data_IF_935185013414
#
_entry.id   IF_935185013414
#
_cell.length_a   1.000
_cell.length_b   1.000
_cell.length_c   1.000
_cell.angle_alpha   90.00
_cell.angle_beta   90.00
_cell.angle_gamma   90.00
#
_symmetry.space_group_name_H-M   'P 1'
#
loop_
_entity.id
_entity.type
_entity.pdbx_description
1 polymer ?
#
# COMPACT_ATOMS: atom_id res chain seq x y z
N UNK A 1 12.08 26.27 -11.34
CA UNK A 1 11.12 25.79 -11.31
C UNK A 1 9.68 26.19 -10.57
N UNK A 2 10.05 27.43 -10.25
CA UNK A 2 8.36 28.17 -9.26
C UNK A 2 7.69 28.71 -10.73
N UNK A 3 8.34 28.92 -11.53
CA UNK A 3 7.79 29.53 -12.95
C UNK A 3 6.87 28.67 -13.77
N UNK A 4 6.85 27.07 -13.45
CA UNK A 4 5.94 26.13 -14.01
C UNK A 4 5.26 26.08 -12.87
N UNK A 5 5.61 26.58 -11.58
CA UNK A 5 4.24 26.07 -10.58
C UNK A 5 3.18 27.13 -10.62
N UNK A 6 3.56 28.58 -11.35
CA UNK A 6 3.13 29.61 -10.98
C UNK A 6 1.86 29.74 -12.60
N UNK A 7 2.67 28.94 -13.73
CA UNK A 7 1.93 28.87 -14.67
C UNK A 7 0.77 27.48 -14.22
N UNK A 8 0.69 26.75 -13.94
CA UNK A 8 0.45 25.31 -13.85
C UNK A 8 -1.22 26.25 -12.81
N UNK A 9 -0.66 27.30 -12.03
CA UNK A 9 -2.06 27.22 -10.95
C UNK A 9 -2.79 28.65 -11.87
N UNK A 10 -2.26 29.31 -12.79
CA UNK A 10 -2.88 30.18 -13.63
C UNK A 10 -3.79 29.11 -14.86
N UNK A 11 -2.99 28.30 -15.15
CA UNK A 11 -3.80 27.40 -16.35
C UNK A 11 -4.90 26.60 -15.35
N UNK A 12 -5.00 26.09 -14.72
CA UNK A 12 -5.94 25.98 -13.12
C UNK A 12 -6.93 26.59 -13.14
N UNK A 13 -6.96 27.85 -13.36
CA UNK A 13 -7.94 29.08 -12.71
C UNK A 13 -8.54 28.99 -13.78
N UNK A 14 -8.22 28.67 -15.10
CA UNK A 14 -8.66 29.08 -16.35
C UNK A 14 -9.77 27.40 -16.99
N UNK A 15 -9.24 26.53 -15.92
CA UNK A 15 -10.19 25.45 -16.44
C UNK A 15 -11.20 24.86 -15.30
N UNK A 16 -12.33 24.93 -15.87
CA UNK A 16 -14.04 24.56 -14.99
C UNK A 16 -13.78 23.24 -14.65
N UNK A 17 -13.38 22.27 -15.11
CA UNK A 17 -13.39 21.02 -14.80
C UNK A 17 -12.17 20.01 -14.43
N UNK A 18 -11.63 20.84 -13.87
CA UNK A 18 -10.38 20.48 -13.26
C UNK A 18 -9.96 19.82 -11.73
N UNK A 19 -9.79 19.20 -11.25
CA UNK A 19 -9.64 18.67 -9.82
C UNK A 19 -8.08 18.84 -9.64
N UNK A 20 -7.38 19.40 -9.12
CA UNK A 20 -5.98 19.32 -8.25
C UNK A 20 -5.80 18.06 -7.32
N UNK A 21 -5.25 17.16 -7.37
CA UNK A 21 -4.80 16.44 -6.69
C UNK A 21 -3.45 16.46 -5.85
N UNK A 22 -3.13 16.67 -4.68
CA UNK A 22 -1.64 16.66 -3.93
C UNK A 22 -1.94 16.07 -3.04
N UNK A 23 -0.85 14.92 -3.13
CA UNK A 23 -0.36 13.93 -2.28
C UNK A 23 0.75 14.66 -1.34
N UNK A 24 0.63 14.33 -0.14
CA UNK A 24 1.43 14.74 0.97
C UNK A 24 1.17 16.54 0.64
N UNK A 25 0.10 16.53 1.24
CA UNK A 25 0.10 18.43 1.20
C UNK A 25 0.72 19.11 1.93
N UNK A 26 0.89 18.66 3.47
CA UNK A 26 1.78 19.40 4.26
C UNK A 26 2.83 20.01 4.24
N UNK A 27 3.62 19.05 3.03
CA UNK A 27 4.91 19.75 2.69
C UNK A 27 4.70 21.27 1.94
N UNK A 28 3.62 21.52 1.44
CA UNK A 28 3.57 22.65 0.99
C UNK A 28 3.37 23.91 1.99
N UNK A 29 2.32 23.96 2.88
CA UNK A 29 1.84 24.24 4.19
C UNK A 29 2.57 24.11 5.46
N UNK A 30 3.91 23.02 5.86
CA UNK A 30 4.61 23.20 6.66
C UNK A 30 6.15 23.70 6.30
N UNK A 31 6.21 24.29 5.50
CA UNK A 31 7.56 24.57 4.72
C UNK A 31 7.67 26.03 5.24
N UNK A 32 8.87 25.86 5.70
CA UNK A 32 9.08 27.86 6.44
C UNK A 32 10.05 28.36 5.00
N UNK A 33 10.24 27.70 3.64
CA UNK A 33 10.87 27.86 2.52
C UNK A 33 9.83 29.01 1.52
N UNK A 34 10.43 29.92 1.34
CA UNK A 34 9.67 31.22 0.76
C UNK A 34 8.59 30.70 -0.53
N UNK A 35 9.67 30.44 -0.86
CA UNK A 35 8.56 29.39 -2.89
C UNK A 35 7.63 28.57 -2.25
N UNK A 36 7.57 28.03 -0.98
CA UNK A 36 6.29 26.98 -0.38
C UNK A 36 5.43 27.91 -0.02
N UNK A 37 5.52 28.74 0.78
CA UNK A 37 5.24 29.51 1.55
C UNK A 37 3.89 30.46 0.11
N UNK A 38 4.49 30.76 -0.74
CA UNK A 38 3.84 31.97 -2.12
C UNK A 38 2.95 30.64 -3.02
N UNK A 39 3.27 29.76 -2.67
CA UNK A 39 2.71 28.65 -3.54
C UNK A 39 1.01 28.13 -2.63
N UNK A 40 1.42 27.98 -1.49
CA UNK A 40 0.33 27.73 0.07
C UNK A 40 -1.01 29.44 -0.36
N UNK A 41 -0.18 30.30 -0.55
CA UNK A 41 -1.27 31.36 -0.23
C UNK A 41 -1.62 31.83 -2.01
N UNK A 42 -1.41 31.04 -2.91
CA UNK A 42 -1.76 31.30 -4.31
C UNK A 42 -2.49 30.30 -4.45
N UNK A 43 -3.16 29.06 -3.65
CA UNK A 43 -3.65 27.93 -3.32
C UNK A 43 -4.86 28.45 -2.49
N UNK A 44 -4.67 29.38 -1.67
CA UNK A 44 -5.74 29.93 -0.76
C UNK A 44 -5.92 30.92 -1.40
N UNK A 45 -5.71 31.88 -1.91
CA UNK A 45 -6.88 32.78 -2.71
C UNK A 45 -7.46 32.00 -4.16
N UNK A 46 -7.32 30.44 -4.92
CA UNK A 46 -7.68 30.14 -5.52
C UNK A 46 -8.76 29.36 -4.72
N UNK A 47 -8.75 28.62 -4.27
CA UNK A 47 -9.44 27.93 -3.54
C UNK A 47 -10.57 29.17 -2.74
N UNK A 48 -10.53 30.41 -2.04
CA UNK A 48 -11.53 30.98 -1.71
C UNK A 48 -12.24 31.90 -2.35
N UNK A 49 -11.72 31.71 -4.14
CA UNK A 49 -12.32 32.39 -4.69
C UNK A 49 -13.49 31.56 -5.96
N UNK A 50 -13.09 29.79 -5.09
CA UNK A 50 -13.64 28.44 -6.12
C UNK A 50 -13.11 28.64 -7.51
N UNK A 51 -12.12 29.16 -7.69
CA UNK A 51 -11.35 29.02 -9.17
C UNK A 51 -10.82 28.13 -9.40
N UNK A 52 -10.11 27.29 -8.00
CA UNK A 52 -9.00 26.19 -8.06
C UNK A 52 -10.15 24.93 -7.33
N UNK A 53 -10.16 23.89 -7.40
CA UNK A 53 -11.00 22.24 -6.47
C UNK A 53 -9.87 21.75 -6.51
N UNK A 54 -9.54 20.91 -5.31
CA UNK A 54 -8.60 20.28 -4.93
C UNK A 54 -8.38 19.10 -4.05
N UNK A 55 -7.87 18.41 -3.99
CA UNK A 55 -8.44 17.02 -3.02
C UNK A 55 -6.51 16.88 -2.51
N UNK A 56 -6.21 16.84 -1.25
CA UNK A 56 -4.88 16.68 -0.29
C UNK A 56 -5.17 15.70 0.30
N UNK A 57 -3.95 15.06 -0.07
CA UNK A 57 -3.83 13.91 1.10
C UNK A 57 -2.50 14.32 2.08
N UNK A 58 -2.91 13.29 3.34
CA UNK A 58 -1.37 13.44 4.37
C UNK A 58 -1.80 12.64 5.39
N UNK A 59 -0.49 12.44 6.18
CA UNK A 59 -0.88 11.36 7.40
C UNK A 59 -1.97 12.20 8.54
N UNK A 60 -2.82 11.47 9.70
CA UNK A 60 -3.22 11.85 10.33
C UNK A 60 -2.19 13.04 11.35
N UNK A 61 -1.17 12.52 11.34
CA UNK A 61 -0.14 13.21 12.09
C UNK A 61 0.45 14.22 11.69
N UNK A 62 0.81 14.62 10.32
CA UNK A 62 1.33 15.62 9.75
C UNK A 62 -0.22 16.61 9.30
N UNK A 63 -1.45 16.39 9.28
CA UNK A 63 -2.88 17.03 9.86
C UNK A 63 -2.70 17.71 10.69
N UNK A 64 -2.63 17.15 11.90
CA UNK A 64 -2.49 17.64 13.37
C UNK A 64 -1.59 19.00 13.64
N UNK A 65 -0.37 18.44 12.91
CA UNK A 65 1.00 19.05 13.52
C UNK A 65 1.21 20.13 11.92
N UNK A 66 0.72 20.15 10.87
CA UNK A 66 0.87 21.63 10.50
C UNK A 66 -0.64 21.93 9.56
N UNK A 67 -1.28 20.74 9.48
CA UNK A 67 -2.90 21.59 8.27
C UNK A 67 -3.88 22.30 9.88
N UNK A 68 -4.02 21.80 10.98
CA UNK A 68 -4.86 22.36 12.06
C UNK A 68 -4.38 23.77 12.35
N UNK A 69 -2.93 24.01 12.50
CA UNK A 69 -2.72 25.11 12.86
C UNK A 69 -2.72 26.68 11.55
N UNK A 70 -2.68 25.90 10.56
CA UNK A 70 -3.29 27.52 9.49
C UNK A 70 -4.99 26.95 9.21
N UNK A 71 -5.32 28.11 10.26
CA UNK A 71 -6.79 28.20 9.93
C UNK A 71 -7.46 28.54 8.94
N UNK A 72 -6.83 29.70 7.72
CA UNK A 72 -6.74 29.61 7.03
C UNK A 72 -6.86 28.10 5.36
N UNK A 73 -6.31 27.68 5.86
CA UNK A 73 -6.84 26.31 5.17
C UNK A 73 -7.77 25.72 5.71
N UNK A 74 -8.06 25.35 6.70
CA UNK A 74 -9.26 24.52 7.67
C UNK A 74 -10.73 24.79 7.22
N UNK A 75 -10.44 26.64 7.10
CA UNK A 75 -11.92 26.90 6.53
C UNK A 75 -12.13 26.69 4.64
N UNK A 76 -11.15 26.07 4.90
CA UNK A 76 -11.31 25.71 2.68
C UNK A 76 -11.09 24.27 2.33
N UNK A 77 -11.03 23.38 3.59
CA UNK A 77 -11.08 22.38 3.29
C UNK A 77 -12.31 21.15 4.10
N UNK A 78 -12.99 20.52 3.83
CA UNK A 78 -13.63 19.72 4.41
C UNK A 78 -12.65 18.61 4.46
N UNK A 79 -12.24 17.82 5.85
CA UNK A 79 -11.48 16.64 5.83
C UNK A 79 -12.27 15.41 5.92
N UNK A 80 -11.72 14.28 5.57
CA UNK A 80 -11.82 13.09 5.42
C UNK A 80 -11.49 12.54 5.81
N UNK A 81 -11.69 11.70 6.92
CA UNK A 81 -10.77 10.25 7.52
C UNK A 81 -10.74 9.27 6.55
N UNK A 82 -9.75 8.89 6.30
CA UNK A 82 -9.59 7.63 5.76
C UNK A 82 -8.80 6.32 6.53
N UNK A 83 -9.92 5.59 7.13
CA UNK A 83 -9.21 4.47 8.64
C UNK A 83 -8.20 3.21 7.63
N UNK A 84 -7.80 2.73 8.24
CA UNK A 84 -7.42 1.28 7.85
C UNK A 84 -8.45 0.58 7.45
N UNK A 85 -7.93 -0.36 6.42
CA UNK A 85 -9.37 -1.56 6.42
C UNK A 85 -9.57 -2.63 7.30
N UNK A 86 -10.42 -3.09 7.33
CA UNK A 86 -10.43 -4.55 8.21
C UNK A 86 -9.68 -5.96 7.41
N UNK A 87 -9.33 -6.89 8.21
CA UNK A 87 -8.52 -8.06 7.75
C UNK A 87 -9.38 -8.35 6.81
N UNK A 88 -10.78 -8.98 6.76
CA UNK A 88 -11.64 -8.84 5.75
C UNK A 88 -11.43 -8.16 4.52
N UNK A 89 -11.43 -6.93 4.53
CA UNK A 89 -11.74 -6.05 3.42
C UNK A 89 -10.32 -6.14 2.47
N UNK A 90 -9.39 -6.38 3.32
CA UNK A 90 -7.96 -6.20 3.11
C UNK A 90 -7.71 -7.52 2.27
N UNK A 91 -8.10 -8.86 2.45
CA UNK A 91 -8.51 -9.81 1.93
C UNK A 91 -9.25 -9.72 0.06
N UNK A 92 -10.50 -8.82 0.39
CA UNK A 92 -11.06 -8.45 -1.14
C UNK A 92 -10.04 -7.52 -1.52
N UNK A 93 -9.39 -6.48 -1.08
CA UNK A 93 -8.42 -5.35 -1.71
C UNK A 93 -7.67 -6.80 -2.40
N UNK A 94 -6.70 -7.43 -1.70
CA UNK A 94 -6.17 -8.56 -2.68
C UNK A 94 -6.45 -8.91 -3.59
N UNK A 95 -7.61 -9.67 -3.48
CA UNK A 95 -8.47 -10.45 -4.54
C UNK A 95 -8.74 -9.60 -5.98
N UNK A 96 -9.19 -8.40 -5.72
CA UNK A 96 -9.59 -7.35 -6.64
C UNK A 96 -8.27 -6.69 -7.33
N UNK A 97 -7.00 -7.07 -6.59
CA UNK A 97 -5.75 -6.84 -6.93
C UNK A 97 -5.19 -7.73 -8.36
N UNK A 98 -5.28 -9.12 -7.60
CA UNK A 98 -4.89 -9.72 -8.28
C UNK A 98 -5.09 -9.49 -10.09
N UNK A 99 -6.20 -9.46 -10.79
CA UNK A 99 -5.90 -9.58 -12.39
C UNK A 99 -5.03 -8.30 -12.78
N UNK A 100 -4.73 -7.24 -11.80
CA UNK A 100 -4.01 -5.99 -12.13
C UNK A 100 -2.52 -6.31 -12.21
N UNK A 101 -2.05 -7.07 -11.21
CA UNK A 101 -0.68 -8.26 -10.96
C UNK A 101 -0.48 -8.45 -12.13
N UNK A 102 -1.40 -9.65 -12.37
CA UNK A 102 -1.36 -10.57 -13.29
C UNK A 102 -1.28 -10.00 -14.95
N UNK A 103 -1.74 -8.86 -15.37
CA UNK A 103 -1.52 -8.36 -16.18
C UNK A 103 -0.34 -7.31 -16.50
N UNK A 104 -0.08 -6.78 -15.34
CA UNK A 104 1.34 -5.77 -15.70
C UNK A 104 2.63 -6.77 -15.72
N UNK A 105 2.22 -8.21 -15.00
CA UNK A 105 3.60 -9.00 -14.87
C UNK A 105 3.89 -10.26 -15.56
N UNK A 106 2.74 -10.42 -16.81
CA UNK A 106 2.63 -11.81 -17.76
C UNK A 106 2.22 -12.60 -16.25
N UNK A 107 2.68 -12.94 -15.24
CA UNK A 107 2.47 -13.98 -14.12
C UNK A 107 1.07 -14.42 -13.60
N UNK A 108 0.54 -15.83 -13.45
CA UNK A 108 -0.63 -15.82 -13.34
C UNK A 108 -0.67 -16.81 -12.00
N UNK A 109 -1.72 -16.27 -11.12
CA UNK A 109 -1.97 -17.00 -9.48
C UNK A 109 -3.36 -18.46 -10.07
N UNK A 110 -2.23 -20.19 -10.57
CA UNK A 110 -3.35 -19.82 -11.25
C UNK A 110 -4.20 -21.54 -10.50
N UNK A 111 -4.77 -20.84 -9.46
CA UNK A 111 -5.50 -21.54 -8.59
C UNK A 111 -7.34 -21.20 -8.64
N UNK A 112 -8.23 -22.26 -8.20
CA UNK A 112 -9.69 -21.88 -7.75
C UNK A 112 -9.64 -20.38 -6.92
N UNK A 113 -10.95 -19.95 -7.20
CA UNK A 113 -11.11 -18.58 -6.67
C UNK A 113 -10.82 -19.21 -4.89
N UNK A 114 -11.66 -20.42 -4.47
CA UNK A 114 -11.25 -20.63 -2.86
C UNK A 114 -9.76 -21.05 -2.87
N UNK A 115 -8.72 -21.30 -3.10
CA UNK A 115 -7.07 -21.52 -2.98
C UNK A 115 -6.67 -19.80 -2.89
N UNK A 116 -7.03 -19.13 -3.92
CA UNK A 116 -7.05 -18.12 -3.99
C UNK A 116 -7.71 -17.11 -2.59
N UNK A 117 -8.48 -17.10 -2.13
CA UNK A 117 -8.78 -16.43 -0.76
C UNK A 117 -8.35 -17.17 0.43
N UNK A 118 -7.82 -18.41 0.42
CA UNK A 118 -7.46 -19.20 1.48
C UNK A 118 -6.28 -18.57 1.57
N UNK A 119 -5.35 -18.74 0.05
CA UNK A 119 -3.98 -17.71 0.40
C UNK A 119 -4.03 -16.34 1.07
N UNK A 120 -4.53 -15.66 0.14
CA UNK A 120 -4.94 -14.31 0.92
C UNK A 120 -5.61 -13.80 2.45
N UNK A 121 -6.16 -14.64 2.83
CA UNK A 121 -6.20 -14.76 4.18
C UNK A 121 -5.11 -15.07 5.29
N UNK A 122 -4.57 -16.21 4.64
CA UNK A 122 -3.15 -16.70 5.18
C UNK A 122 -1.72 -15.39 5.19
N UNK A 123 -1.53 -14.40 3.87
CA UNK A 123 -1.19 -13.61 4.00
C UNK A 123 -1.57 -12.21 4.80
N UNK A 124 -2.77 -12.00 5.16
CA UNK A 124 -3.31 -10.88 5.95
C UNK A 124 -3.60 -11.77 7.29
N UNK A 125 -3.56 -12.59 7.99
CA UNK A 125 -3.60 -13.11 9.53
C UNK A 125 -1.65 -13.10 9.67
N UNK A 126 -1.16 -13.58 9.08
CA UNK A 126 0.38 -13.58 9.12
C UNK A 126 0.76 -12.30 9.57
N UNK A 127 0.22 -10.68 9.29
CA UNK A 127 0.46 -9.31 8.76
C UNK A 127 -0.17 -8.76 9.86
N UNK A 128 -1.02 -9.34 10.72
CA UNK A 128 -1.73 -8.85 11.77
C UNK A 128 -0.89 -7.56 11.98
N UNK A 129 -1.47 -6.56 13.17
CA UNK A 129 -0.95 -5.19 13.82
C UNK A 129 0.06 -5.94 14.67
N UNK A 130 -0.07 -6.63 15.96
CA UNK A 130 0.49 -7.26 16.91
C UNK A 130 1.66 -8.08 16.08
N UNK A 131 1.73 -8.81 14.75
CA UNK A 131 2.95 -9.37 13.95
C UNK A 131 3.98 -8.65 13.07
N UNK A 132 3.27 -7.28 13.37
CA UNK A 132 4.31 -6.34 12.40
C UNK A 132 5.60 -5.92 12.82
N UNK A 133 6.42 -5.18 12.29
CA UNK A 133 7.74 -4.56 12.52
C UNK A 133 7.04 -2.96 12.59
N UNK A 134 7.08 -1.82 13.71
CA UNK A 134 6.79 -1.02 13.49
C UNK A 134 7.64 -0.23 12.73
N UNK A 135 8.77 0.14 12.61
CA UNK A 135 10.29 0.57 11.78
C UNK A 135 9.97 0.60 10.37
N UNK A 136 9.68 -0.69 10.07
CA UNK A 136 9.61 -1.26 8.29
C UNK A 136 8.29 -1.47 7.52
N UNK A 137 7.16 -2.02 8.28
CA UNK A 137 6.21 -2.27 7.85
C UNK A 137 4.96 -0.93 8.02
N UNK A 138 4.13 -1.40 6.47
CA UNK A 138 3.29 -0.07 6.22
C UNK A 138 2.12 -0.46 7.30
N UNK A 139 0.89 0.10 7.21
CA UNK A 139 -0.63 -0.46 7.55
C UNK A 139 -1.07 -1.11 6.16
N UNK A 140 -2.37 -1.76 6.50
CA UNK A 140 -3.24 -2.31 5.63
C UNK A 140 -3.78 -1.62 4.67
N UNK A 141 -3.80 -1.47 3.55
CA UNK A 141 -3.53 -3.20 2.82
C UNK A 141 -2.11 -3.59 2.32
N UNK A 142 -1.66 -2.10 2.64
CA UNK A 142 -0.05 -2.60 2.00
C UNK A 142 0.97 -3.50 2.39
N UNK A 143 1.17 -3.87 3.36
CA UNK A 143 2.13 -4.79 4.15
C UNK A 143 1.79 -6.24 3.45
N UNK A 144 0.08 -6.20 3.15
CA UNK A 144 0.02 -7.51 2.94
C UNK A 144 0.35 -7.60 1.19
N UNK A 145 -0.03 -5.98 0.62
CA UNK A 145 0.29 -6.04 -0.81
C UNK A 145 1.84 -6.84 -1.14
N UNK A 146 2.54 -5.74 -0.49
CA UNK A 146 3.86 -6.14 -1.01
C UNK A 146 4.37 -7.97 -0.64
N UNK A 147 3.59 -8.70 0.37
CA UNK A 147 4.39 -9.72 0.14
C UNK A 147 3.27 -10.65 -1.15
N UNK A 148 2.19 -10.33 -1.51
CA UNK A 148 1.44 -10.89 -2.33
C UNK A 148 2.56 -10.53 -3.65
N UNK A 149 3.02 -8.98 -3.56
CA UNK A 149 3.54 -8.63 -4.83
C UNK A 149 5.36 -9.30 -5.39
N UNK A 150 5.77 -9.93 -4.22
CA UNK A 150 6.63 -10.74 -3.78
C UNK A 150 6.48 -11.94 -4.32
N UNK A 151 5.49 -12.73 -4.03
CA UNK A 151 4.73 -14.16 -4.82
C UNK A 151 5.08 -13.54 -6.26
N UNK A 152 4.70 -12.68 -6.73
CA UNK A 152 5.07 -12.32 -8.57
C UNK A 152 6.38 -12.23 -8.74
N UNK A 153 7.37 -11.50 -7.68
CA UNK A 153 9.00 -11.70 -8.17
C UNK A 153 9.51 -12.53 -8.51
N UNK A 154 8.99 -13.13 -7.00
CA UNK A 154 9.75 -14.76 -7.02
C UNK A 154 9.57 -15.72 -8.26
N UNK A 155 8.23 -15.64 -8.66
CA UNK A 155 7.96 -16.33 -9.94
C UNK A 155 8.74 -15.48 -11.38
N UNK A 156 8.99 -14.30 -11.51
CA UNK A 156 9.57 -13.79 -12.69
C UNK A 156 11.28 -14.24 -12.48
N UNK A 157 11.77 -14.16 -11.15
CA UNK A 157 12.95 -14.83 -11.04
C UNK A 157 13.15 -15.90 -11.70
N UNK A 158 12.67 -16.69 -11.08
CA UNK A 158 12.32 -18.26 -11.51
C UNK A 158 12.15 -18.06 -13.04
N UNK A 159 12.11 -17.51 -13.88
CA UNK A 159 11.74 -16.91 -15.11
C UNK A 159 10.26 -17.92 -15.53
N UNK A 160 9.29 -18.09 -14.56
CA UNK A 160 8.08 -18.97 -14.41
C UNK A 160 6.77 -17.83 -14.84
N UNK A 161 5.83 -18.24 -15.74
CA UNK A 161 4.80 -17.66 -15.81
C UNK A 161 3.13 -17.66 -14.84
N UNK A 162 3.55 -18.63 -13.92
CA UNK A 162 2.42 -18.92 -13.27
C UNK A 162 3.84 -19.09 -12.10
N UNK A 163 2.69 -18.33 -10.30
CA UNK A 163 3.14 -18.57 -9.12
C UNK A 163 2.88 -19.89 -8.60
N UNK A 164 3.55 -20.69 -7.81
CA UNK A 164 3.26 -22.24 -7.28
C UNK A 164 3.77 -21.59 -5.81
N UNK A 165 3.23 -22.76 -4.92
CA UNK A 165 3.25 -22.72 -3.69
C UNK A 165 4.93 -22.45 -2.94
N UNK A 166 5.76 -23.10 -3.76
CA UNK A 166 7.30 -22.35 -3.24
C UNK A 166 7.53 -21.27 -3.36
N UNK A 167 6.93 -20.31 -3.92
CA UNK A 167 7.24 -19.05 -4.86
C UNK A 167 6.06 -18.12 -3.28
N UNK A 168 5.22 -18.71 -3.09
CA UNK A 168 4.41 -18.12 -1.58
C UNK A 168 4.91 -18.49 -0.42
N UNK A 169 5.78 -19.21 0.07
CA UNK A 169 6.26 -19.97 0.54
C UNK A 169 7.52 -19.12 0.90
N UNK A 170 8.04 -18.52 -0.20
CA UNK A 170 9.76 -18.03 -0.19
C UNK A 170 9.12 -16.65 0.24
N UNK A 171 8.10 -16.17 0.03
CA UNK A 171 8.07 -14.84 0.13
C UNK A 171 7.12 -14.65 1.83
N UNK A 172 6.90 -15.33 2.10
CA UNK A 172 6.17 -15.28 3.50
C UNK A 172 7.75 -15.73 4.21
N UNK A 173 8.72 -17.04 4.34
CA UNK A 173 9.58 -17.06 4.78
C UNK A 173 11.05 -15.61 4.76
N UNK A 174 10.80 -15.05 3.69
CA UNK A 174 11.69 -13.80 3.46
C UNK A 174 11.56 -12.70 3.78
N UNK A 175 10.28 -12.14 4.11
CA UNK A 175 9.63 -11.02 4.50
C UNK A 175 10.02 -10.34 5.97
N UNK A 176 10.36 -9.10 5.59
CA UNK A 176 11.11 -8.22 6.50
C UNK A 176 9.63 -7.67 7.55
N UNK A 177 8.50 -7.42 7.34
CA UNK A 177 7.46 -6.86 7.34
C UNK A 177 6.72 -7.33 8.84
N UNK A 178 7.34 -8.66 9.31
CA UNK A 178 6.78 -9.13 10.13
C UNK A 178 8.00 -9.72 10.94
N UNK A 179 7.98 -10.25 12.79
CA UNK A 179 8.76 -10.66 13.24
C UNK A 179 8.86 -11.76 13.05
N UNK A 180 10.76 -12.32 13.24
CA UNK A 180 10.83 -13.42 12.97
C UNK A 180 10.20 -14.81 13.62
N UNK A 181 10.05 -14.27 14.92
CA UNK A 181 9.33 -14.99 15.63
C UNK A 181 8.24 -15.70 14.88
N UNK A 182 7.27 -14.46 14.48
CA UNK A 182 6.20 -14.91 14.01
C UNK A 182 6.36 -15.71 12.83
N UNK A 183 7.03 -15.11 11.98
CA UNK A 183 7.56 -16.18 10.99
C UNK A 183 7.96 -17.26 10.77
N UNK A 184 8.48 -17.78 11.27
CA UNK A 184 8.69 -19.09 12.21
C UNK A 184 7.47 -20.09 12.47
N UNK A 185 6.23 -19.63 13.62
CA UNK A 185 5.22 -20.05 13.71
C UNK A 185 3.85 -19.93 12.41
N UNK A 186 4.16 -19.05 11.42
CA UNK A 186 3.51 -18.63 10.47
C UNK A 186 4.00 -19.81 9.16
N UNK A 187 5.43 -20.28 9.62
CA UNK A 187 5.70 -21.10 8.33
C UNK A 187 5.16 -22.56 8.79
N UNK A 188 4.90 -23.11 10.29
CA UNK A 188 4.51 -24.29 10.57
C UNK A 188 2.86 -24.36 10.18
N UNK A 189 1.94 -23.17 10.68
CA UNK A 189 0.74 -23.39 9.83
C UNK A 189 0.62 -23.05 8.36
N UNK A 190 1.63 -22.66 7.85
CA UNK A 190 1.62 -22.95 6.06
C UNK A 190 1.72 -24.04 5.75
N UNK A 191 2.54 -25.15 6.30
CA UNK A 191 2.85 -25.84 5.96
C UNK A 191 0.94 -27.05 6.56
N UNK A 192 0.48 -26.81 7.20
CA UNK A 192 -0.56 -27.67 7.67
C UNK A 192 -1.78 -27.01 6.96
N UNK A 193 -2.38 -25.86 6.95
CA UNK A 193 -3.04 -24.81 6.25
C UNK A 193 -3.31 -25.70 4.60
N UNK A 194 -2.22 -25.54 3.79
CA UNK A 194 -1.69 -25.75 2.28
C UNK A 194 -0.94 -27.66 2.03
N UNK A 195 -1.41 -28.42 3.22
CA UNK A 195 -0.67 -29.77 2.58
C UNK A 195 -1.40 -30.38 1.86
N UNK A 196 -2.72 -29.82 1.41
CA UNK A 196 -3.05 -30.54 -0.14
C UNK A 196 -2.59 -30.41 -1.05
N UNK A 197 -2.31 -29.08 -0.96
CA UNK A 197 -1.80 -28.15 -2.48
C UNK A 197 0.02 -28.20 -2.48
N UNK A 198 0.18 -28.63 -1.41
CA UNK A 198 2.46 -28.94 -1.48
C UNK A 198 2.13 -30.28 -1.83
N UNK A 199 1.34 -31.28 -1.26
CA UNK A 199 1.15 -32.30 -1.86
C UNK A 199 0.90 -32.73 -3.25
N UNK A 200 0.37 -32.04 -4.22
CA UNK A 200 0.14 -31.86 -5.26
C UNK A 200 0.72 -31.33 -6.11
N UNK A 201 1.64 -30.19 -5.67
CA UNK A 201 3.16 -29.59 -6.18
C UNK A 201 4.10 -30.55 -6.16
N UNK A 202 4.59 -31.66 -5.23
CA UNK A 202 5.28 -32.26 -4.63
C UNK A 202 6.31 -31.45 -4.20
N UNK A 203 5.48 -30.47 -3.45
CA UNK A 203 6.54 -29.75 -2.75
C UNK A 203 6.67 -30.09 -1.11
N UNK A 204 8.30 -30.51 -0.85
CA UNK A 204 8.80 -30.42 0.34
C UNK A 204 9.28 -29.26 0.94
N UNK A 205 8.74 -29.07 2.36
CA UNK A 205 9.37 -27.67 3.08
C UNK A 205 9.97 -28.51 4.50
N UNK A 206 11.06 -28.09 4.51
CA UNK A 206 12.13 -28.70 5.51
C UNK A 206 11.88 -27.47 6.64
N UNK A 207 11.19 -27.69 7.62
CA UNK A 207 10.88 -26.77 8.40
C UNK A 207 12.23 -26.37 9.27
N UNK A 208 12.77 -27.31 9.75
CA UNK A 208 14.66 -27.37 10.48
C UNK A 208 15.40 -26.32 9.80
N UNK A 209 15.83 -26.62 8.32
CA UNK A 209 16.43 -25.97 7.57
C UNK A 209 16.40 -24.51 7.42
N UNK A 210 14.78 -24.15 7.36
CA UNK A 210 14.52 -22.64 6.67
C UNK A 210 13.61 -21.82 7.69
N UNK A 211 13.98 -22.63 9.08
CA UNK A 211 13.83 -21.78 10.78
C UNK A 211 15.54 -21.37 10.94
N UNK A 212 16.57 -21.86 10.86
CA UNK A 212 17.77 -21.99 10.82
C UNK A 212 18.52 -20.73 10.33
N UNK A 213 18.40 -20.51 8.85
CA UNK A 213 18.59 -19.72 8.28
C UNK A 213 17.92 -18.42 8.52
#
# INVERSE_FOLDING_TARGET
EENRVLKLVEELKQREKVILFIDEIHTLIGSDVQGALDLANMFKEGLSRGSIKMIGATTTYEYEKYILRDKAFLRRFEKIDVSEPTAEMTVQILLQTLPKLESQTGVVLPYTEFIKEKIMKFIVNMTTEFNRVYEISSRYPDIALVILRQCFSNAIYENRRTINFKNIYDAVRTTKAVYPDVIKKELVKFKDIFKDELQIENLVIDLEKDIEE
#
